data_IF_405433627794
#
_entry.id   IF_405433627794
#
_cell.length_a   1.000
_cell.length_b   1.000
_cell.length_c   1.000
_cell.angle_alpha   90.00
_cell.angle_beta   90.00
_cell.angle_gamma   90.00
#
_symmetry.space_group_name_H-M   'P 1'
#
loop_
_entity.id
_entity.type
_entity.pdbx_description
1 polymer ?
#
# COMPACT_ATOMS: atom_id res chain seq x y z
N UNK A 1 -0.32 11.58 -4.49
CA UNK A 1 -0.40 11.64 -6.19
C UNK A 1 -0.30 10.29 -7.02
N UNK A 2 -0.87 10.46 -8.48
CA UNK A 2 -0.24 9.24 -9.32
C UNK A 2 0.04 7.89 -8.89
N UNK A 3 -1.04 7.31 -7.95
CA UNK A 3 -1.49 6.09 -7.70
C UNK A 3 -1.36 4.94 -8.71
N UNK A 4 -0.87 4.14 -9.10
CA UNK A 4 -0.80 3.13 -9.82
C UNK A 4 -0.66 1.32 -8.86
N UNK A 5 -1.36 0.85 -9.48
CA UNK A 5 -0.84 -0.86 -8.16
C UNK A 5 -0.69 -1.66 -9.76
N UNK A 6 0.06 -2.21 -9.48
CA UNK A 6 0.61 -3.42 -10.35
C UNK A 6 0.74 -4.77 -9.72
N UNK A 7 0.08 -5.72 -10.61
CA UNK A 7 0.33 -7.25 -10.37
C UNK A 7 1.90 -7.51 -10.84
N UNK A 8 2.84 -8.29 -10.11
CA UNK A 8 3.91 -8.48 -10.10
C UNK A 8 4.07 -10.11 -10.16
N UNK A 9 4.20 -11.01 -11.52
CA UNK A 9 4.55 -12.01 -11.65
C UNK A 9 5.73 -12.70 -10.90
N UNK A 10 5.81 -13.85 -10.77
CA UNK A 10 6.95 -14.55 -11.11
C UNK A 10 8.26 -14.38 -11.23
N UNK A 11 7.98 -14.23 -12.44
CA UNK A 11 9.53 -13.29 -13.27
C UNK A 11 9.78 -12.31 -13.24
N UNK A 12 9.53 -11.19 -12.09
CA UNK A 12 9.24 -9.84 -12.00
C UNK A 12 8.77 -8.86 -12.98
N UNK A 13 7.61 -9.65 -13.73
CA UNK A 13 7.56 -8.66 -14.39
C UNK A 13 5.91 -7.82 -14.00
N UNK A 14 5.95 -6.59 -14.16
CA UNK A 14 5.02 -5.88 -13.49
C UNK A 14 3.79 -5.70 -14.59
N UNK A 15 2.56 -5.77 -14.06
CA UNK A 15 1.12 -4.98 -14.97
C UNK A 15 0.18 -4.62 -14.30
N UNK A 16 -0.22 -3.30 -15.01
CA UNK A 16 -0.99 -2.20 -14.39
C UNK A 16 -2.54 -2.64 -14.70
N UNK A 17 -3.11 -2.96 -13.59
CA UNK A 17 -4.46 -3.26 -13.95
C UNK A 17 -5.05 -4.03 -12.98
N UNK A 18 -6.49 -5.00 -13.91
CA UNK A 18 -7.36 -5.87 -13.19
C UNK A 18 -6.34 -6.85 -13.79
N UNK A 19 -6.20 -8.55 -12.33
CA UNK A 19 -5.40 -9.26 -12.23
C UNK A 19 -6.53 -10.71 -12.05
N UNK A 20 -5.83 -11.40 -12.84
CA UNK A 20 -6.35 -13.00 -12.36
C UNK A 20 -6.06 -13.56 -11.14
N UNK A 21 -6.52 -14.02 -10.41
CA UNK A 21 -6.56 -14.88 -9.22
C UNK A 21 -4.93 -15.56 -9.84
N UNK A 22 -5.16 -16.64 -10.37
CA UNK A 22 -3.89 -17.35 -10.29
C UNK A 22 -2.34 -16.46 -10.56
N UNK A 23 -2.57 -14.88 -10.67
CA UNK A 23 -1.18 -14.40 -11.33
C UNK A 23 -1.02 -13.30 -10.06
N UNK A 24 -2.26 -13.18 -8.80
CA UNK A 24 -2.04 -12.02 -7.99
C UNK A 24 -1.18 -12.57 -7.20
N UNK A 25 -0.01 -12.71 -6.77
CA UNK A 25 0.67 -13.05 -5.36
C UNK A 25 1.17 -12.02 -4.71
N UNK A 26 1.93 -11.14 -5.81
CA UNK A 26 2.80 -9.99 -5.18
C UNK A 26 1.74 -8.44 -6.08
N UNK A 27 1.51 -7.64 -5.09
CA UNK A 27 1.03 -6.22 -5.82
C UNK A 27 2.22 -5.24 -5.23
N UNK A 28 2.24 -3.95 -6.18
CA UNK A 28 2.90 -3.36 -6.04
C UNK A 28 2.25 -1.86 -6.56
N UNK A 29 2.13 -0.94 -5.22
CA UNK A 29 2.00 -0.01 -5.39
C UNK A 29 3.09 1.23 -5.14
N UNK A 30 2.75 2.23 -6.17
CA UNK A 30 3.71 3.24 -6.45
C UNK A 30 2.75 4.50 -6.12
N UNK A 31 3.21 5.76 -6.32
CA UNK A 31 2.86 6.82 -5.80
C UNK A 31 3.86 8.07 -5.43
N UNK A 32 3.52 9.50 -5.94
CA UNK A 32 4.46 10.69 -5.25
C UNK A 32 3.50 11.29 -3.89
N UNK A 33 4.29 11.15 -3.51
CA UNK A 33 4.32 12.36 -2.04
C UNK A 33 3.86 13.75 -2.77
N UNK A 34 2.84 14.60 -2.74
CA UNK A 34 3.12 15.87 -3.12
C UNK A 34 3.89 16.92 -2.66
N UNK A 35 4.47 17.81 -3.02
CA UNK A 35 5.35 18.96 -2.95
C UNK A 35 4.63 19.52 -1.35
N UNK A 36 5.86 20.02 -0.41
CA UNK A 36 5.04 21.02 0.82
C UNK A 36 6.20 21.54 1.21
N UNK A 37 6.95 22.80 0.58
CA UNK A 37 7.45 23.80 0.58
C UNK A 37 7.48 24.26 2.20
N UNK A 38 6.64 24.19 3.13
CA UNK A 38 6.56 24.81 4.10
C UNK A 38 6.80 23.44 5.56
N UNK A 39 6.68 22.83 5.03
CA UNK A 39 6.91 21.02 5.72
C UNK A 39 8.14 21.00 6.00
N UNK A 40 8.68 20.97 7.32
CA UNK A 40 10.29 20.65 7.69
C UNK A 40 10.56 19.19 7.07
N UNK A 41 12.02 19.08 6.89
CA UNK A 41 12.07 18.07 6.22
C UNK A 41 12.51 17.29 7.70
N UNK A 42 12.22 15.82 7.59
CA UNK A 42 11.60 15.03 8.62
C UNK A 42 11.32 13.53 8.33
N UNK A 43 11.68 12.47 9.28
CA UNK A 43 10.97 11.18 9.44
C UNK A 43 9.72 11.31 9.63
N UNK A 44 9.06 9.95 8.41
CA UNK A 44 7.70 9.86 8.42
C UNK A 44 7.45 8.44 8.03
N UNK A 45 6.33 7.26 8.65
CA UNK A 45 5.76 6.45 8.38
C UNK A 45 5.02 7.08 7.81
N UNK A 46 4.93 6.04 6.34
CA UNK A 46 4.00 5.92 5.66
C UNK A 46 3.59 4.28 5.19
N UNK A 47 2.38 3.83 5.46
CA UNK A 47 1.49 3.14 5.94
C UNK A 47 0.59 3.08 4.12
N UNK A 48 0.31 1.00 3.96
CA UNK A 48 -0.53 1.15 3.16
C UNK A 48 -1.79 0.06 4.13
N UNK A 49 -2.76 0.18 3.88
CA UNK A 49 -3.97 -1.16 4.09
C UNK A 49 -4.30 -1.66 2.65
N UNK A 50 -4.12 -3.06 2.46
CA UNK A 50 -5.08 -3.58 1.27
C UNK A 50 -6.20 -4.00 1.92
N UNK A 51 -7.46 -3.86 1.71
CA UNK A 51 -8.59 -3.80 2.40
C UNK A 51 -9.29 -5.17 1.25
N UNK A 52 -9.51 -6.39 1.78
CA UNK A 52 -9.97 -7.35 0.88
C UNK A 52 -11.06 -7.06 0.63
N UNK A 53 -12.08 -8.02 -0.34
CA UNK A 53 -13.95 -7.72 -0.40
C UNK A 53 -14.59 -7.90 0.58
N UNK A 54 -14.40 -8.69 1.72
CA UNK A 54 -14.74 -8.88 3.24
C UNK A 54 -14.79 -7.41 3.71
N UNK A 55 -14.04 -6.47 3.52
CA UNK A 55 -13.37 -5.53 4.74
C UNK A 55 -12.71 -5.30 5.04
N UNK A 56 -11.55 -6.48 5.04
CA UNK A 56 -10.70 -6.91 6.28
C UNK A 56 -9.30 -6.54 5.49
N UNK A 57 -8.62 -5.89 6.56
CA UNK A 57 -6.93 -5.54 6.24
C UNK A 57 -6.22 -6.97 5.98
N UNK A 58 -5.53 -6.63 4.83
CA UNK A 58 -4.74 -7.85 4.10
C UNK A 58 -3.39 -8.03 5.29
N UNK A 59 -2.85 -8.84 6.11
CA UNK A 59 -2.24 -9.16 7.48
C UNK A 59 -1.24 -10.01 7.20
N UNK A 60 -0.04 -10.12 7.70
CA UNK A 60 0.75 -10.79 8.05
C UNK A 60 1.75 -10.26 8.45
N UNK A 61 2.25 -10.55 9.73
CA UNK A 61 3.31 -10.39 10.56
C UNK A 61 4.47 -10.68 9.65
N UNK A 62 4.90 -11.54 9.34
CA UNK A 62 6.09 -12.03 8.84
C UNK A 62 5.89 -11.56 7.56
N UNK A 63 5.37 -11.14 7.02
CA UNK A 63 5.43 -9.90 5.60
C UNK A 63 5.69 -8.43 6.04
N UNK A 64 5.25 -8.32 7.45
CA UNK A 64 5.59 -6.60 7.23
C UNK A 64 4.35 -6.05 8.26
N UNK A 65 3.76 -6.95 8.05
CA UNK A 65 2.02 -6.12 9.12
C UNK A 65 2.18 -5.80 10.45
N UNK A 66 1.60 -4.95 10.30
CA UNK A 66 1.44 -4.73 12.44
C UNK A 66 0.58 -3.55 12.15
N UNK A 67 0.30 -2.86 13.73
CA UNK A 67 -0.53 -2.22 13.92
C UNK A 67 -0.27 -0.75 14.36
N UNK A 68 -1.38 0.27 14.17
CA UNK A 68 -1.16 1.30 15.08
C UNK A 68 -2.19 1.92 15.88
N UNK A 69 -2.49 2.84 16.63
CA UNK A 69 -3.42 3.41 17.14
C UNK A 69 -4.06 4.47 16.74
N UNK A 70 -5.19 4.81 16.23
CA UNK A 70 -5.93 6.50 15.88
C UNK A 70 -7.12 6.72 16.79
N UNK A 71 -6.93 7.71 17.70
CA UNK A 71 -8.09 7.70 18.69
C UNK A 71 -8.49 6.72 19.54
N UNK A 72 -7.21 6.33 20.47
CA UNK A 72 -7.39 4.69 21.24
C UNK A 72 -7.78 3.28 20.29
N UNK A 73 -8.25 3.55 19.24
CA UNK A 73 -8.34 2.40 18.93
C UNK A 73 -7.18 1.59 17.72
N UNK A 74 -7.37 0.75 18.08
CA UNK A 74 -6.01 0.13 17.12
C UNK A 74 -6.91 -0.48 15.57
N UNK A 75 -5.87 -0.11 14.69
CA UNK A 75 -5.81 -0.71 13.43
C UNK A 75 -4.96 -1.17 12.87
N UNK A 76 -5.28 -1.79 11.72
CA UNK A 76 -3.74 -2.72 11.11
C UNK A 76 -3.58 -2.18 9.87
N UNK A 77 -2.00 -2.36 9.65
CA UNK A 77 -1.73 -1.92 7.88
C UNK A 77 -0.84 -3.00 7.37
N UNK A 78 -1.29 -3.23 6.17
CA UNK A 78 -0.09 -4.21 5.52
C UNK A 78 1.23 -4.30 5.22
N UNK A 79 1.45 -3.29 5.12
CA UNK A 79 3.03 -2.63 5.10
C UNK A 79 3.26 -1.69 5.76
N UNK A 80 4.72 -1.19 6.04
CA UNK A 80 4.72 -0.05 6.30
C UNK A 80 6.41 0.42 5.78
N UNK A 81 6.58 2.06 5.46
CA UNK A 81 7.62 2.63 5.34
C UNK A 81 8.10 3.39 5.98
N UNK A 82 9.69 3.69 6.72
CA UNK A 82 9.95 5.07 7.03
C UNK A 82 10.94 5.17 5.99
N UNK A 83 10.61 7.00 6.19
CA UNK A 83 11.14 7.84 4.76
C UNK A 83 11.38 9.45 5.39
N UNK A 84 12.45 9.70 5.02
CA UNK A 84 12.92 11.33 5.00
C UNK A 84 12.02 11.63 3.90
N UNK A 85 11.48 12.76 4.35
CA UNK A 85 10.56 13.35 3.29
C UNK A 85 11.61 14.94 3.10
N UNK A 86 11.91 15.22 1.79
CA UNK A 86 12.56 16.49 1.64
C UNK A 86 12.02 17.03 0.87
N UNK A 87 10.75 17.51 0.90
CA UNK A 87 9.78 18.72 0.35
C UNK A 87 9.94 18.77 -0.91
N UNK A 88 10.11 17.14 -1.65
CA UNK A 88 10.45 17.05 -3.14
C UNK A 88 9.28 16.14 -3.57
N UNK A 89 8.52 16.13 -4.53
CA UNK A 89 7.80 15.21 -5.02
C UNK A 89 8.47 13.56 -5.21
N UNK A 90 8.87 12.97 -3.90
CA UNK A 90 9.15 11.78 -3.86
C UNK A 90 8.25 10.48 -4.46
N UNK A 91 9.07 10.24 -5.06
CA UNK A 91 8.37 8.52 -5.43
C UNK A 91 8.48 7.18 -4.83
N UNK A 92 7.34 6.99 -4.24
CA UNK A 92 7.51 5.52 -3.29
C UNK A 92 6.93 4.60 -4.05
N UNK A 93 7.45 3.24 -3.50
CA UNK A 93 6.46 2.24 -3.93
C UNK A 93 7.00 0.84 -2.83
N UNK A 94 5.47 0.57 -2.56
CA UNK A 94 5.71 -0.57 -1.67
C UNK A 94 4.94 -1.82 -2.51
N UNK A 95 6.02 -3.13 -2.02
CA UNK A 95 5.56 -4.63 -2.61
C UNK A 95 5.59 -5.21 -1.84
N UNK A 96 4.16 -5.77 -1.82
CA UNK A 96 3.48 -6.82 -0.94
C UNK A 96 3.24 -7.89 -1.38
N UNK A 97 4.23 -9.06 -1.03
CA UNK A 97 4.28 -10.47 -1.38
C UNK A 97 3.36 -11.38 -0.36
N UNK A 98 1.86 -12.02 -0.40
CA UNK A 98 1.28 -12.29 0.21
C UNK A 98 1.44 -14.10 0.72
N UNK A 99 2.31 -14.54 -0.56
CA UNK A 99 2.56 -15.58 -0.65
C UNK A 99 1.84 -16.60 -0.99
N UNK A 100 0.73 -16.26 -1.16
CA UNK A 100 -0.11 -17.50 -2.25
C UNK A 100 -1.54 -16.48 -2.45
N UNK A 101 -2.11 -16.96 -3.79
CA UNK A 101 -3.10 -16.27 -4.35
C UNK A 101 -3.61 -14.88 -3.66
N UNK A 102 -4.68 -13.85 -4.64
CA UNK A 102 -5.25 -13.17 -3.72
C UNK A 102 -6.90 -13.67 -3.79
N UNK A 103 -7.45 -13.94 -3.13
CA UNK A 103 -9.00 -13.86 -3.58
C UNK A 103 -9.69 -13.19 -4.76
N UNK A 104 -10.43 -13.56 -5.37
CA UNK A 104 -11.54 -12.83 -6.73
C UNK A 104 -12.13 -12.02 -5.87
N UNK A 105 -12.45 -10.65 -6.35
CA UNK A 105 -13.36 -9.79 -5.49
C UNK A 105 -12.28 -8.07 -5.92
N UNK A 106 -12.98 -7.03 -5.55
CA UNK A 106 -12.54 -6.01 -5.18
C UNK A 106 -12.08 -5.52 -4.32
N UNK A 107 -10.60 -4.91 -4.52
CA UNK A 107 -9.80 -4.32 -3.18
C UNK A 107 -9.80 -3.05 -3.07
N UNK A 108 -9.61 -2.61 -1.92
CA UNK A 108 -8.63 -1.41 -1.66
C UNK A 108 -7.85 -0.92 -1.56
N UNK A 109 -6.85 0.20 -1.67
CA UNK A 109 -5.60 0.38 -1.21
C UNK A 109 -5.58 1.70 -0.13
N UNK A 110 -5.78 1.76 0.71
CA UNK A 110 -5.40 3.47 1.52
C UNK A 110 -4.18 3.43 2.18
N UNK A 111 -3.54 4.55 2.19
CA UNK A 111 -2.23 5.18 2.20
C UNK A 111 -2.33 6.42 3.20
N UNK A 112 -1.73 5.66 3.72
CA UNK A 112 -1.99 6.89 5.25
C UNK A 112 0.04 6.86 6.10
N UNK A 113 -0.19 8.76 6.11
CA UNK A 113 0.81 9.48 6.62
C UNK A 113 1.02 9.92 7.85
N UNK A 114 1.40 9.69 9.30
CA UNK A 114 1.19 9.75 10.32
C UNK A 114 -0.20 9.47 10.77
N UNK A 115 -0.77 8.82 10.23
CA UNK A 115 -1.67 8.44 10.71
C UNK A 115 -3.26 9.26 10.25
N UNK A 116 -2.53 10.03 9.38
CA UNK A 116 -3.35 10.93 8.27
C UNK A 116 -3.87 9.86 7.01
N UNK A 117 -4.76 9.31 5.95
CA UNK A 117 -5.26 8.94 4.91
C UNK A 117 -4.54 10.12 4.37
N UNK A 118 -3.70 9.66 3.24
CA UNK A 118 -3.70 10.50 2.28
C UNK A 118 -3.73 10.39 0.55
N UNK A 119 -4.23 8.88 0.59
CA UNK A 119 -4.74 8.66 -0.78
C UNK A 119 -5.21 7.22 -0.91
N UNK A 120 -6.29 6.99 -2.30
CA UNK A 120 -6.88 5.69 -1.98
C UNK A 120 -6.63 5.15 -3.49
N UNK A 121 -6.24 3.68 -3.26
CA UNK A 121 -6.66 3.44 -4.98
C UNK A 121 -7.40 1.78 -5.22
N UNK A 122 -7.74 1.40 -5.73
CA UNK A 122 -8.41 0.13 -5.88
C UNK A 122 -8.14 -0.95 -7.18
N UNK A 123 -8.63 -1.55 -7.18
CA UNK A 123 -7.84 -3.42 -8.04
C UNK A 123 -8.85 -4.44 -7.42
N UNK A 124 -9.49 -5.07 -8.93
CA UNK A 124 -9.85 -6.33 -8.97
C UNK A 124 -9.43 -7.19 -8.93
N UNK A 125 -9.10 -8.14 -8.53
CA UNK A 125 -8.64 -9.68 -8.69
C UNK A 125 -10.05 -10.58 -9.60
N UNK A 126 -9.55 -11.04 -10.81
CA UNK A 126 -10.84 -12.00 -11.10
C UNK A 126 -10.87 -13.40 -11.60
#
# INVERSE_FOLDING_TARGET
ENIKVFNVNSRGKEREGDFRSRQAEKIKVTFNLSENAVAPVAGHKIMIQIVDPAGNVVFDIARGSGSFQVDGREQFFTSVQEILFDNSKQELSFVYDKGSEFDEGDYKINIISDFYEIGQASFSVR
#
